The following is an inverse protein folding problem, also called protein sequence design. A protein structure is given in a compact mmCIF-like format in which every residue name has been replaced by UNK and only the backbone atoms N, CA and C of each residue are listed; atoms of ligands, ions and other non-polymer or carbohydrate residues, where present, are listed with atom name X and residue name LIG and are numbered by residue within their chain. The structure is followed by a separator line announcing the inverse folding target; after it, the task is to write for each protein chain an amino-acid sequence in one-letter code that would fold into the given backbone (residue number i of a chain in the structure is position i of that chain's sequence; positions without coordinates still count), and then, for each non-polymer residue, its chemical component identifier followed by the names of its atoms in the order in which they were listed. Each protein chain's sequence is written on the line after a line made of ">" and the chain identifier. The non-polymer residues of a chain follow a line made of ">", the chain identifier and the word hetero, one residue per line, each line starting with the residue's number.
data_IF_163226246522
#
_entry.id   IF_163226246522
#
_cell.length_a   1.000
_cell.length_b   1.000
_cell.length_c   1.000
_cell.angle_alpha   90.00
_cell.angle_beta   90.00
_cell.angle_gamma   90.00
#
_symmetry.space_group_name_H-M   'P 1'
#
loop_
_entity.id
_entity.type
_entity.pdbx_description
1 polymer ?
#
# COMPACT_ATOMS: atom_id res chain seq x y z
N UNK A 1 -20.49 -38.70 82.50
CA UNK A 1 -20.27 -39.57 81.00
C UNK A 1 -19.58 -38.95 80.02
N UNK A 2 -18.45 -39.06 79.43
CA UNK A 2 -18.38 -39.25 77.85
C UNK A 2 -18.42 -37.49 77.21
N UNK A 3 -17.23 -37.03 76.79
CA UNK A 3 -16.08 -37.26 77.14
C UNK A 3 -15.71 -35.78 75.85
N UNK A 4 -14.26 -35.93 75.53
CA UNK A 4 -12.93 -35.59 74.71
C UNK A 4 -13.16 -34.03 74.18
N UNK A 5 -12.01 -33.53 73.44
CA UNK A 5 -10.78 -33.66 74.33
C UNK A 5 -10.18 -32.46 73.44
N UNK A 6 -9.06 -31.67 74.33
CA UNK A 6 -7.25 -32.33 74.26
C UNK A 6 -6.90 -31.55 73.28
N UNK A 7 -6.72 -30.26 72.82
CA UNK A 7 -6.02 -29.71 71.58
C UNK A 7 -4.63 -29.40 72.21
N UNK A 8 -3.91 -29.86 71.27
CA UNK A 8 -2.11 -29.78 71.78
C UNK A 8 -2.02 -28.58 70.56
N UNK A 9 -0.85 -27.67 70.91
CA UNK A 9 0.05 -27.27 70.37
C UNK A 9 0.38 -26.97 68.75
N UNK A 10 0.52 -25.87 68.21
CA UNK A 10 1.79 -25.85 67.36
C UNK A 10 1.78 -23.79 67.53
N UNK A 11 2.92 -23.26 67.38
CA UNK A 11 3.22 -21.63 66.96
C UNK A 11 3.68 -22.05 65.95
N UNK A 12 2.98 -21.53 64.61
CA UNK A 12 2.88 -20.99 63.02
C UNK A 12 4.15 -19.84 63.18
N UNK A 13 5.19 -20.06 62.86
CA UNK A 13 5.82 -18.63 62.53
C UNK A 13 5.56 -18.39 61.11
N UNK A 14 4.91 -17.13 61.02
CA UNK A 14 4.48 -16.50 59.88
C UNK A 14 5.62 -16.00 59.15
N UNK A 15 6.26 -16.49 58.11
CA UNK A 15 6.59 -15.85 56.73
C UNK A 15 6.33 -14.99 55.96
N UNK A 16 6.57 -13.88 55.94
CA UNK A 16 6.09 -12.84 55.24
C UNK A 16 6.62 -13.24 53.69
N UNK A 17 5.97 -13.40 52.48
CA UNK A 17 6.76 -13.76 51.18
C UNK A 17 6.18 -12.50 50.66
N UNK A 18 7.48 -11.60 50.34
CA UNK A 18 7.35 -10.66 49.30
C UNK A 18 7.79 -11.13 47.93
N UNK A 19 6.06 -10.92 47.50
CA UNK A 19 5.89 -11.21 45.68
C UNK A 19 6.23 -9.61 45.04
N UNK A 20 7.23 -9.77 44.57
CA UNK A 20 8.24 -8.15 43.47
C UNK A 20 7.45 -8.98 42.41
N UNK A 21 6.35 -8.18 42.12
CA UNK A 21 5.82 -8.27 40.99
C UNK A 21 6.61 -7.68 40.04
N UNK A 22 7.55 -7.99 38.94
CA UNK A 22 8.38 -7.70 37.84
C UNK A 22 7.32 -7.77 36.60
N UNK A 23 7.19 -5.97 36.99
CA UNK A 23 6.84 -5.09 35.77
C UNK A 23 7.63 -5.34 34.62
N UNK A 24 7.14 -6.69 33.58
CA UNK A 24 7.86 -6.77 32.18
C UNK A 24 7.11 -5.25 31.68
N UNK A 25 7.88 -4.37 31.38
CA UNK A 25 7.47 -3.38 30.32
C UNK A 25 8.06 -3.89 29.12
N UNK A 26 7.05 -4.53 28.37
CA UNK A 26 7.20 -4.81 26.97
C UNK A 26 7.66 -3.61 26.14
N UNK A 27 8.17 -2.87 26.08
CA UNK A 27 8.70 -1.81 24.83
C UNK A 27 8.16 -2.40 23.49
N UNK A 28 6.80 -2.15 23.19
CA UNK A 28 6.28 -2.71 22.05
C UNK A 28 7.31 -1.64 20.59
N UNK A 29 8.33 -2.30 20.34
CA UNK A 29 8.86 -1.84 18.81
C UNK A 29 7.76 -1.70 17.77
N UNK A 30 7.20 -0.03 18.15
CA UNK A 30 6.29 0.17 16.51
C UNK A 30 7.03 -0.17 15.24
N UNK A 31 6.60 -1.32 14.68
CA UNK A 31 6.66 -1.65 13.38
C UNK A 31 6.38 -0.39 12.91
N UNK A 32 7.85 0.34 12.32
CA UNK A 32 7.08 1.27 11.47
C UNK A 32 7.03 0.77 10.13
N UNK A 33 5.75 0.90 10.02
CA UNK A 33 4.89 0.49 8.67
C UNK A 33 5.79 1.06 7.43
N UNK A 34 6.73 0.16 7.01
CA UNK A 34 7.66 1.01 5.46
C UNK A 34 6.20 1.84 4.66
N UNK A 35 6.05 2.76 4.14
CA UNK A 35 5.45 3.48 3.03
C UNK A 35 5.49 2.65 2.15
N UNK A 36 4.30 1.87 1.32
CA UNK A 36 5.04 1.49 -0.20
C UNK A 36 5.03 2.51 -1.14
N UNK A 37 5.84 2.66 -1.80
CA UNK A 37 5.96 3.51 -3.24
C UNK A 37 6.33 3.13 -4.36
N UNK A 38 5.92 1.73 -4.20
CA UNK A 38 6.17 0.96 -6.13
C UNK A 38 7.33 -0.15 -5.74
N UNK A 39 6.79 -0.50 -7.02
CA UNK A 39 8.67 -1.38 -7.11
C UNK A 39 9.99 -1.09 -7.13
N UNK A 40 10.75 -0.93 -6.35
CA UNK A 40 12.35 -0.47 -6.07
C UNK A 40 12.73 -0.79 -7.03
N UNK A 41 13.38 0.30 -8.22
CA UNK A 41 14.63 -0.06 -9.31
C UNK A 41 15.66 0.29 -9.10
N UNK A 42 15.99 1.10 -8.06
CA UNK A 42 17.67 1.20 -7.68
C UNK A 42 17.85 2.70 -7.40
N UNK A 43 18.87 3.20 -7.50
CA UNK A 43 19.22 4.77 -7.79
C UNK A 43 19.90 5.16 -9.02
N UNK A 44 19.22 6.74 -8.84
CA UNK A 44 20.49 7.37 -10.19
C UNK A 44 21.68 6.97 -10.08
N UNK A 45 22.16 6.38 -11.20
CA UNK A 45 23.93 6.31 -11.54
C UNK A 45 24.21 8.38 -11.43
N UNK A 46 24.83 8.94 -11.10
CA UNK A 46 25.36 10.01 -11.42
C UNK A 46 26.58 10.38 -12.43
N UNK A 47 26.23 11.57 -13.06
CA UNK A 47 27.63 11.62 -14.22
C UNK A 47 28.29 12.86 -13.85
N UNK A 48 27.36 14.23 -13.60
CA UNK A 48 27.67 15.27 -13.44
C UNK A 48 26.61 15.98 -12.75
N UNK A 49 26.34 17.12 -11.89
CA UNK A 49 25.89 18.25 -11.20
C UNK A 49 25.16 17.24 -10.36
N UNK A 50 25.55 16.44 -9.62
CA UNK A 50 25.44 15.56 -8.25
C UNK A 50 23.70 14.88 -8.12
N UNK A 51 23.31 14.58 -9.59
CA UNK A 51 21.91 13.77 -9.61
C UNK A 51 22.10 12.67 -8.60
N UNK A 52 21.52 12.38 -7.73
CA UNK A 52 20.82 11.45 -6.66
C UNK A 52 19.42 11.13 -6.66
N UNK A 53 19.31 9.65 -5.94
CA UNK A 53 17.69 9.63 -5.76
C UNK A 53 17.72 8.22 -5.66
N UNK A 54 16.44 7.43 -5.36
CA UNK A 54 16.18 6.43 -5.30
C UNK A 54 14.79 6.36 -6.04
N UNK A 55 14.96 5.63 -6.84
CA UNK A 55 13.40 5.42 -7.66
C UNK A 55 12.66 4.27 -7.82
N UNK A 56 11.44 4.50 -7.79
CA UNK A 56 10.12 3.51 -7.37
C UNK A 56 9.57 3.72 -8.62
N UNK A 57 9.06 2.42 -9.08
CA UNK A 57 7.99 2.75 -10.55
C UNK A 57 6.50 2.54 -9.52
N UNK A 58 5.74 3.90 -9.62
CA UNK A 58 4.84 3.71 -8.66
C UNK A 58 2.93 2.71 -9.21
N UNK A 59 3.16 3.19 -10.32
CA UNK A 59 2.31 2.58 -11.24
C UNK A 59 2.98 2.55 -13.14
N UNK A 60 1.72 2.51 -13.77
CA UNK A 60 1.90 2.00 -15.35
C UNK A 60 1.97 3.83 -15.99
N UNK A 61 2.59 4.74 -15.18
CA UNK A 61 2.56 6.19 -15.79
C UNK A 61 3.22 7.18 -14.78
N UNK A 62 3.93 6.69 -13.68
CA UNK A 62 3.64 7.78 -12.21
C UNK A 62 5.27 6.76 -11.70
N UNK A 63 6.15 7.81 -11.38
CA UNK A 63 7.40 7.68 -10.88
C UNK A 63 8.03 7.95 -10.01
N UNK A 64 8.16 7.46 -8.58
CA UNK A 64 8.25 8.05 -7.50
C UNK A 64 9.79 7.78 -7.35
N UNK A 65 10.37 9.51 -6.69
CA UNK A 65 12.02 9.03 -6.33
C UNK A 65 12.14 9.61 -4.66
N UNK A 66 12.42 9.09 -4.37
CA UNK A 66 12.91 9.67 -2.82
C UNK A 66 14.31 10.23 -2.69
N UNK A 67 14.63 10.88 -1.76
CA UNK A 67 15.29 12.03 -1.67
C UNK A 67 15.83 12.54 -2.71
N UNK A 68 15.54 13.21 -3.57
CA UNK A 68 16.24 13.60 -4.90
C UNK A 68 16.71 14.77 -4.58
N UNK A 69 18.24 14.69 -5.46
CA UNK A 69 19.30 15.92 -5.55
C UNK A 69 19.84 16.35 -6.61
N UNK A 70 19.53 17.56 -6.88
CA UNK A 70 19.84 18.29 -8.40
C UNK A 70 20.23 19.46 -7.98
N UNK A 71 21.80 19.45 -8.26
CA UNK A 71 22.67 21.05 -7.95
C UNK A 71 21.89 22.39 -8.43
N UNK A 72 21.33 22.49 -9.67
CA UNK A 72 20.02 23.24 -10.47
C UNK A 72 21.32 24.32 -11.63
N UNK A 73 22.58 23.62 -11.44
CA UNK A 73 23.10 24.84 -12.35
C UNK A 73 23.54 24.14 -14.16
N UNK A 74 22.38 23.35 -14.29
CA UNK A 74 21.95 23.32 -16.00
C UNK A 74 21.51 24.24 -16.43
N UNK A 75 21.32 25.24 -17.48
CA UNK A 75 20.84 25.89 -18.24
C UNK A 75 19.98 25.78 -19.08
N UNK A 76 19.58 24.42 -19.59
CA UNK A 76 18.10 23.61 -19.96
C UNK A 76 17.54 22.21 -19.53
N UNK A 77 18.00 22.27 -18.06
CA UNK A 77 17.82 20.48 -17.54
C UNK A 77 16.16 20.05 -17.16
N UNK A 78 15.82 19.14 -17.67
CA UNK A 78 14.63 18.51 -17.19
C UNK A 78 14.55 16.87 -17.04
N UNK A 79 13.66 16.37 -16.41
CA UNK A 79 13.31 14.98 -16.26
C UNK A 79 13.02 14.64 -17.68
N UNK A 80 13.80 13.30 -18.20
CA UNK A 80 13.86 12.98 -19.42
C UNK A 80 13.69 11.91 -19.69
N UNK A 81 12.40 11.38 -20.31
CA UNK A 81 12.08 9.94 -20.64
C UNK A 81 12.93 9.74 -21.96
N UNK A 82 13.35 8.02 -21.76
CA UNK A 82 13.57 7.63 -23.39
C UNK A 82 13.72 6.23 -23.72
N UNK A 83 13.48 6.12 -24.76
CA UNK A 83 13.75 4.60 -25.67
C UNK A 83 14.45 3.74 -25.70
N UNK A 84 15.48 4.39 -25.32
CA UNK A 84 17.20 4.20 -25.28
C UNK A 84 17.57 4.08 -23.81
N UNK A 85 17.96 2.75 -23.82
CA UNK A 85 18.96 2.07 -22.18
C UNK A 85 19.68 3.42 -21.75
N UNK A 86 20.78 4.54 -22.48
CA UNK A 86 21.13 4.97 -22.88
C UNK A 86 20.54 6.59 -23.30
N UNK A 87 19.93 7.52 -22.57
CA UNK A 87 19.51 8.88 -22.62
C UNK A 87 20.33 9.41 -23.93
N UNK A 88 19.22 10.07 -24.82
CA UNK A 88 19.86 10.54 -25.98
C UNK A 88 19.12 12.03 -26.42
N UNK A 89 19.30 12.74 -27.43
CA UNK A 89 18.29 13.99 -27.73
C UNK A 89 17.30 13.61 -28.08
N UNK A 90 17.24 12.43 -28.33
CA UNK A 90 15.68 12.16 -29.00
C UNK A 90 14.42 11.47 -27.77
N UNK A 91 14.36 12.05 -26.81
CA UNK A 91 13.91 11.28 -25.62
C UNK A 91 12.63 12.66 -25.71
N UNK A 92 11.56 12.76 -24.47
CA UNK A 92 10.74 13.28 -24.09
C UNK A 92 11.01 13.84 -23.04
N UNK A 93 10.33 15.02 -22.54
CA UNK A 93 10.41 16.10 -21.27
C UNK A 93 9.23 15.66 -20.78
N UNK A 94 9.52 14.74 -19.31
CA UNK A 94 8.38 14.21 -17.87
C UNK A 94 8.14 15.46 -17.05
N UNK A 95 6.59 16.17 -17.54
CA UNK A 95 6.30 17.08 -16.39
C UNK A 95 6.90 17.20 -15.48
N UNK A 96 7.30 18.63 -14.37
CA UNK A 96 7.62 18.74 -12.93
C UNK A 96 6.15 18.41 -12.43
N UNK A 97 6.48 18.60 -11.10
CA UNK A 97 5.44 18.54 -10.22
C UNK A 97 4.02 19.32 -10.33
N UNK A 98 4.37 20.01 -10.94
CA UNK A 98 2.93 21.19 -11.09
C UNK A 98 2.22 20.93 -12.50
N UNK A 99 3.06 19.79 -13.31
CA UNK A 99 2.47 19.51 -14.61
C UNK A 99 3.00 20.38 -16.00
N UNK A 100 3.80 21.00 -15.39
CA UNK A 100 4.58 22.05 -16.25
C UNK A 100 5.42 21.53 -17.17
N UNK A 101 5.88 21.73 -18.32
CA UNK A 101 7.00 21.46 -19.05
C UNK A 101 7.52 22.47 -19.85
N UNK A 102 7.79 23.79 -19.20
CA UNK A 102 8.05 24.93 -20.03
C UNK A 102 9.01 25.63 -19.40
N UNK A 103 9.25 24.58 -17.85
CA UNK A 103 10.44 25.57 -16.76
C UNK A 103 11.73 24.33 -16.52
N UNK A 104 12.49 24.79 -16.75
CA UNK A 104 13.97 23.73 -16.59
C UNK A 104 14.03 23.51 -15.29
N UNK A 105 14.51 22.67 -14.68
CA UNK A 105 14.91 22.16 -13.25
C UNK A 105 15.33 23.19 -12.37
N UNK A 106 14.82 23.44 -11.26
CA UNK A 106 15.63 24.29 -10.02
C UNK A 106 16.26 23.23 -9.37
N UNK A 107 16.96 23.97 -8.42
CA UNK A 107 18.12 23.23 -7.28
C UNK A 107 16.79 22.05 -6.52
N UNK A 108 17.45 20.67 -5.96
CA UNK A 108 16.77 19.83 -5.44
C UNK A 108 17.78 19.36 -4.33
N UNK A 109 17.60 19.28 -3.08
CA UNK A 109 18.07 19.15 -1.99
C UNK A 109 17.22 18.28 -0.97
N UNK A 110 17.36 16.82 -1.59
CA UNK A 110 16.77 15.62 -0.95
C UNK A 110 15.11 15.42 -0.93
N UNK A 111 14.30 16.38 -1.73
CA UNK A 111 12.64 16.62 -1.85
C UNK A 111 12.60 14.83 -2.40
N UNK A 112 11.39 14.23 -1.81
CA UNK A 112 10.66 13.21 -2.49
C UNK A 112 9.83 13.87 -4.10
N UNK A 113 9.86 13.37 -4.48
CA UNK A 113 8.97 13.54 -6.30
C UNK A 113 8.08 12.30 -6.49
N UNK A 114 6.99 12.72 -7.11
CA UNK A 114 6.01 12.74 -8.01
C UNK A 114 5.94 12.73 -9.52
N UNK A 115 6.45 12.32 -10.51
CA UNK A 115 6.88 12.29 -11.72
C UNK A 115 5.44 11.63 -12.71
N UNK A 116 4.68 12.36 -13.26
CA UNK A 116 3.90 11.96 -13.95
C UNK A 116 3.93 11.77 -15.25
N UNK A 117 4.14 10.56 -16.14
CA UNK A 117 4.53 10.64 -17.62
C UNK A 117 3.29 11.56 -18.44
N UNK A 118 4.16 12.03 -19.57
CA UNK A 118 3.07 12.86 -20.43
C UNK A 118 1.37 12.15 -20.83
N UNK A 119 0.65 12.68 -21.12
CA UNK A 119 -0.45 11.91 -21.46
C UNK A 119 -0.48 11.19 -22.79
N UNK A 120 -1.15 9.45 -22.81
CA UNK A 120 -0.67 8.69 -23.47
C UNK A 120 0.64 7.99 -23.41
N UNK A 121 1.48 8.43 -22.83
CA UNK A 121 2.69 7.62 -22.46
C UNK A 121 2.45 6.55 -20.73
N UNK A 122 3.21 6.09 -20.92
CA UNK A 122 3.55 4.44 -19.66
C UNK A 122 4.68 4.24 -19.68
N UNK A 123 5.19 3.82 -18.69
CA UNK A 123 6.61 3.18 -18.61
C UNK A 123 6.63 2.23 -19.49
N UNK A 124 6.06 1.78 -20.20
CA UNK A 124 6.69 0.84 -21.52
C UNK A 124 6.88 1.40 -22.46
N UNK A 125 7.03 2.79 -22.41
CA UNK A 125 7.18 3.34 -23.48
C UNK A 125 8.62 4.34 -23.70
N UNK A 126 9.37 4.08 -22.30
CA UNK A 126 10.72 4.46 -22.34
C UNK A 126 11.68 3.46 -21.41
N UNK A 127 13.11 3.30 -21.92
CA UNK A 127 13.74 2.78 -21.08
C UNK A 127 14.81 3.06 -20.33
N UNK A 128 14.49 4.71 -20.05
CA UNK A 128 15.80 5.18 -19.30
C UNK A 128 14.69 6.56 -18.80
N UNK A 129 14.87 6.55 -17.37
CA UNK A 129 14.70 7.99 -16.72
C UNK A 129 16.11 8.50 -16.29
N UNK A 130 16.20 9.87 -17.10
CA UNK A 130 17.52 10.62 -16.63
C UNK A 130 16.80 12.34 -16.42
N UNK A 131 17.40 13.03 -15.61
CA UNK A 131 18.17 14.14 -15.92
C UNK A 131 19.23 14.69 -16.84
N UNK A 132 18.44 15.63 -18.18
CA UNK A 132 18.63 15.97 -19.20
C UNK A 132 18.92 17.77 -19.63
N UNK A 133 20.41 17.49 -20.12
CA UNK A 133 20.20 18.48 -20.60
C UNK A 133 20.40 18.72 -21.99
N UNK A 134 19.24 19.77 -22.13
CA UNK A 134 18.92 19.65 -23.88
C UNK A 134 19.97 20.72 -24.25
N UNK A 135 20.44 21.70 -24.07
CA UNK A 135 21.15 22.47 -24.63
C UNK A 135 22.85 22.16 -25.09
N UNK A 136 22.87 21.45 -24.16
CA UNK A 136 24.35 20.14 -24.35
C UNK A 136 24.40 19.12 -24.79
N UNK A 137 23.27 18.41 -24.86
CA UNK A 137 22.72 17.38 -25.35
C UNK A 137 23.68 16.44 -24.23
N UNK A 138 23.57 16.55 -22.64
CA UNK A 138 24.23 16.20 -22.13
C UNK A 138 23.22 15.08 -20.86
N UNK A 139 24.18 14.03 -20.66
CA UNK A 139 23.26 13.09 -19.33
C UNK A 139 23.73 13.71 -18.24
N UNK A 140 23.13 14.44 -17.01
CA UNK A 140 23.69 14.56 -16.18
C UNK A 140 23.09 13.36 -15.07
N UNK A 141 22.70 12.69 -14.96
CA UNK A 141 22.58 11.31 -14.04
C UNK A 141 20.96 10.68 -14.72
N UNK A 142 21.35 9.20 -14.50
CA UNK A 142 20.04 8.09 -15.33
C UNK A 142 20.05 7.22 -14.32
N UNK A 143 18.76 6.17 -14.84
CA UNK A 143 18.59 5.06 -13.83
C UNK A 143 18.21 4.48 -15.14
N UNK A 144 18.17 2.74 -15.94
CA UNK A 144 17.27 2.33 -16.32
C UNK A 144 15.45 1.54 -16.00
N UNK A 145 14.75 1.80 -16.99
CA UNK A 145 13.37 1.40 -16.78
C UNK A 145 13.42 0.27 -17.10
N UNK A 146 13.16 -1.40 -16.44
CA UNK A 146 12.54 -1.98 -16.79
C UNK A 146 11.55 -2.43 -16.89
N UNK A 147 11.46 -3.46 -18.66
CA UNK A 147 10.19 -3.29 -19.39
C UNK A 147 9.72 -4.84 -18.49
N UNK A 148 10.46 -5.55 -17.59
CA UNK A 148 9.45 -6.67 -16.84
C UNK A 148 8.71 -6.44 -15.79
N UNK A 149 7.95 -6.63 -15.11
CA UNK A 149 7.60 -6.99 -14.15
C UNK A 149 6.66 -5.17 -13.39
N UNK A 150 6.47 -4.62 -13.91
CA UNK A 150 5.89 -3.67 -14.10
C UNK A 150 4.40 -3.44 -12.68
N UNK A 151 4.57 -2.68 -11.87
CA UNK A 151 3.60 -2.83 -11.33
C UNK A 151 1.83 -2.58 -11.79
N UNK A 152 0.90 -3.98 -12.27
CA UNK A 152 -0.24 -4.03 -12.21
C UNK A 152 -1.27 -4.01 -11.20
N UNK A 153 -2.79 -3.78 -11.53
CA UNK A 153 -3.91 -3.95 -10.80
C UNK A 153 -3.73 -5.90 -11.03
N UNK A 154 -3.94 -6.64 -9.56
CA UNK A 154 -4.05 -7.74 -9.66
C UNK A 154 -5.22 -8.75 -9.13
N UNK A 155 -5.93 -9.51 -10.31
CA UNK A 155 -7.27 -10.34 -9.83
C UNK A 155 -7.06 -11.39 -8.94
N UNK A 156 -7.85 -10.93 -8.13
CA UNK A 156 -8.17 -12.06 -7.03
C UNK A 156 -9.53 -13.07 -7.26
N UNK A 157 -9.86 -13.01 -8.25
CA UNK A 157 -11.09 -13.96 -8.68
C UNK A 157 -12.55 -13.80 -8.26
N UNK A 158 -13.42 -13.84 -8.66
CA UNK A 158 -15.01 -13.86 -7.98
C UNK A 158 -15.05 -14.17 -6.63
N UNK A 159 -16.24 -12.91 -5.91
CA UNK A 159 -16.48 -13.82 -4.36
C UNK A 159 -17.36 -15.05 -5.00
N UNK A 160 -17.49 -16.16 -3.95
CA UNK A 160 -17.71 -17.21 -4.41
C UNK A 160 -18.95 -17.10 -3.41
N UNK A 161 -20.37 -17.49 -3.88
CA UNK A 161 -21.62 -17.51 -3.00
C UNK A 161 -21.44 -18.77 -1.97
N UNK A 162 -21.37 -17.87 -0.71
CA UNK A 162 -21.51 -19.22 0.55
C UNK A 162 -22.91 -19.16 1.04
N UNK A 163 -23.31 -17.78 0.84
CA UNK A 163 -24.52 -17.57 1.55
C UNK A 163 -25.25 -15.88 1.15
N UNK A 164 -26.46 -15.72 1.66
CA UNK A 164 -26.62 -14.46 1.20
C UNK A 164 -27.02 -13.94 -0.50
N UNK A 165 -27.18 -14.77 -0.93
CA UNK A 165 -26.64 -14.44 -3.04
C UNK A 165 -25.45 -13.49 -3.15
N UNK A 166 -24.47 -13.32 -2.09
CA UNK A 166 -23.20 -13.21 -2.50
C UNK A 166 -22.10 -13.65 -3.57
N UNK A 167 -22.66 -12.63 -4.63
CA UNK A 167 -21.18 -12.98 -5.68
C UNK A 167 -20.94 -11.89 -6.69
N UNK A 168 -19.54 -12.28 -7.10
CA UNK A 168 -18.90 -10.94 -8.25
C UNK A 168 -18.64 -11.44 -9.52
N UNK A 169 -17.99 -11.07 -10.43
CA UNK A 169 -17.53 -11.33 -11.34
C UNK A 169 -15.78 -11.11 -11.35
N UNK A 170 -15.07 -10.74 -10.68
CA UNK A 170 -13.97 -10.43 -10.30
C UNK A 170 -14.02 -9.16 -9.14
N UNK A 171 -12.70 -9.36 -8.24
CA UNK A 171 -12.27 -8.77 -7.12
C UNK A 171 -11.40 -8.57 -7.65
N UNK A 172 -10.60 -6.91 -7.89
CA UNK A 172 -9.46 -6.48 -8.12
C UNK A 172 -8.68 -5.74 -6.95
N UNK A 173 -7.62 -5.73 -6.59
CA UNK A 173 -6.58 -5.19 -6.43
C UNK A 173 -6.29 -3.87 -7.45
N UNK A 174 -6.43 -2.93 -7.27
CA UNK A 174 -6.37 -2.16 -8.29
C UNK A 174 -4.97 -1.20 -7.71
N UNK A 175 -4.68 -0.85 -6.71
CA UNK A 175 -3.06 -0.64 -5.69
C UNK A 175 -3.09 -1.06 -3.84
N UNK A 176 -2.27 -0.46 -3.67
CA UNK A 176 -1.74 -0.77 -2.12
C UNK A 176 -2.96 -0.97 -1.38
N UNK A 177 -4.29 0.06 -1.23
CA UNK A 177 -5.20 0.61 -0.41
C UNK A 177 -6.45 -0.02 -1.03
N UNK A 178 -6.54 -0.06 -2.72
CA UNK A 178 -8.20 -0.01 -3.38
C UNK A 178 -8.46 -0.95 -4.15
N UNK A 179 -9.80 -1.41 -3.74
CA UNK A 179 -10.52 -2.59 -4.29
C UNK A 179 -11.27 -2.35 -5.41
N UNK A 180 -11.27 -2.64 -6.37
CA UNK A 180 -12.59 -2.63 -7.64
C UNK A 180 -13.47 -3.99 -7.31
N UNK A 181 -14.99 -4.06 -7.12
CA UNK A 181 -15.58 -5.10 -7.02
C UNK A 181 -16.01 -5.39 -8.98
N UNK A 182 -16.28 -6.29 -9.54
CA UNK A 182 -17.20 -6.13 -10.36
C UNK A 182 -18.86 -6.99 -10.51
N UNK A 183 -19.64 -6.86 -10.46
CA UNK A 183 -21.11 -7.02 -10.08
C UNK A 183 -21.62 -7.34 -9.41
N UNK A 184 -21.28 -6.98 -8.06
CA UNK A 184 -21.30 -7.04 -6.93
C UNK A 184 -23.05 -7.36 -6.62
N UNK A 185 -23.23 -8.89 -6.17
CA UNK A 185 -24.77 -9.09 -5.80
C UNK A 185 -24.17 -9.23 -4.24
N UNK A 186 -25.65 -9.21 -3.35
CA UNK A 186 -25.66 -8.97 -1.85
C UNK A 186 -27.02 -9.46 -1.63
N UNK A 187 -28.01 -10.49 -1.49
CA UNK A 187 -29.26 -9.73 -0.78
C UNK A 187 -29.61 -8.84 0.11
N UNK A 188 -29.08 -8.28 1.08
CA UNK A 188 -29.22 -7.25 2.26
C UNK A 188 -30.18 -8.33 3.53
N UNK A 189 -30.19 -9.69 3.26
CA UNK A 189 -30.98 -9.45 4.66
C UNK A 189 -30.26 -10.43 5.45
N UNK A 190 -28.18 -10.27 5.63
CA UNK A 190 -27.92 -10.51 6.62
C UNK A 190 -27.78 -8.82 7.83
N UNK A 191 -27.96 -9.43 9.04
CA UNK A 191 -28.50 -8.63 10.35
C UNK A 191 -27.25 -7.51 10.75
N UNK A 192 -26.02 -8.00 10.24
CA UNK A 192 -24.37 -7.36 10.29
C UNK A 192 -23.68 -7.26 9.88
N UNK A 193 -23.86 -7.67 8.24
CA UNK A 193 -22.86 -7.34 7.31
C UNK A 193 -21.93 -6.52 6.96
N UNK A 194 -20.84 -6.38 6.90
CA UNK A 194 -19.83 -6.04 6.33
C UNK A 194 -18.81 -6.03 5.53
N UNK A 195 -18.31 -5.44 4.59
CA UNK A 195 -16.94 -4.85 4.19
C UNK A 195 -15.43 -5.82 5.38
N UNK A 196 -15.19 -6.46 5.56
CA UNK A 196 -13.99 -6.77 6.35
C UNK A 196 -12.68 -7.22 5.62
N UNK A 197 -11.56 -6.75 6.33
CA UNK A 197 -10.46 -7.91 5.70
C UNK A 197 -9.64 -7.93 6.83
N UNK A 198 -8.46 -9.18 7.31
CA UNK A 198 -8.19 -9.30 8.41
C UNK A 198 -6.94 -10.54 7.67
N UNK A 199 -6.08 -10.83 8.99
CA UNK A 199 -5.29 -11.84 9.11
C UNK A 199 -5.61 -13.40 8.74
N UNK A 200 -4.55 -14.52 8.58
CA UNK A 200 -5.49 -15.83 8.63
C UNK A 200 -5.50 -16.33 7.67
N UNK A 201 -5.98 -17.29 7.71
CA UNK A 201 -6.09 -18.60 6.43
C UNK A 201 -7.73 -18.49 6.38
N UNK A 202 -8.56 -18.09 6.93
CA UNK A 202 -9.48 -18.01 7.30
C UNK A 202 -10.64 -16.42 7.52
N UNK A 203 -11.69 -16.08 7.03
CA UNK A 203 -12.21 -14.91 7.35
C UNK A 203 -13.09 -15.27 8.90
N UNK A 204 -12.84 -14.23 9.50
CA UNK A 204 -13.35 -13.98 11.42
C UNK A 204 -13.53 -12.96 11.60
N UNK A 205 -14.89 -12.73 12.31
CA UNK A 205 -15.63 -11.80 13.40
C UNK A 205 -14.40 -10.58 13.69
N UNK A 206 -13.20 -10.79 13.79
CA UNK A 206 -12.48 -9.90 14.70
C UNK A 206 -11.19 -9.14 13.02
N UNK A 207 -12.32 -9.16 12.32
CA UNK A 207 -11.13 -8.46 10.85
C UNK A 207 -11.37 -6.50 11.14
N UNK A 208 -10.85 -6.41 10.44
CA UNK A 208 -10.88 -4.76 10.57
C UNK A 208 -12.46 -4.50 9.38
N UNK A 209 -13.41 -3.69 9.60
CA UNK A 209 -14.10 -3.26 8.65
C UNK A 209 -13.52 -2.63 7.31
N UNK A 210 -13.86 -2.37 6.16
CA UNK A 210 -13.79 -1.74 5.23
C UNK A 210 -15.18 -1.00 5.05
N UNK A 211 -15.13 0.65 4.83
CA UNK A 211 -16.00 1.09 4.05
C UNK A 211 -16.74 0.86 3.35
N UNK A 212 -18.10 0.98 3.10
CA UNK A 212 -18.48 0.79 2.13
C UNK A 212 -18.50 1.80 0.88
N UNK A 213 -18.60 1.84 -0.57
CA UNK A 213 -18.29 3.08 -1.19
C UNK A 213 -19.44 4.22 -1.35
N UNK A 214 -19.72 4.91 -0.13
CA UNK A 214 -20.13 5.79 0.53
C UNK A 214 -19.24 6.43 1.69
N UNK A 215 -18.02 5.70 1.96
CA UNK A 215 -17.60 5.84 3.02
C UNK A 215 -18.21 5.45 4.58
N UNK A 216 -18.73 4.48 4.09
CA UNK A 216 -20.04 4.02 5.61
C UNK A 216 -19.50 2.95 5.84
N UNK A 217 -19.33 2.64 7.09
CA UNK A 217 -19.05 1.45 8.22
C UNK A 217 -20.34 0.94 9.21
N UNK A 218 -21.47 1.39 8.53
CA UNK A 218 -23.15 0.86 8.91
C UNK A 218 -23.14 -0.20 8.47
N UNK A 219 -24.04 -1.51 8.59
CA UNK A 219 -24.57 -2.46 8.02
C UNK A 219 -24.86 -1.95 6.53
N UNK A 220 -24.28 -3.37 5.70
CA UNK A 220 -24.33 -3.17 3.81
C UNK A 220 -25.95 -3.06 3.79
N UNK A 221 -26.05 -2.59 2.88
CA UNK A 221 -27.69 -2.72 1.88
C UNK A 221 -27.67 -3.55 0.88
N UNK A 222 -27.94 -4.45 0.45
CA UNK A 222 -28.32 -5.45 -0.88
C UNK A 222 -27.51 -4.55 -2.11
N UNK A 223 -26.72 -5.63 -2.90
CA UNK A 223 -26.56 -5.23 -3.78
C UNK A 223 -26.99 -6.20 -4.88
N UNK A 224 -27.44 -5.43 -6.28
CA UNK A 224 -27.89 -6.35 -7.44
C UNK A 224 -27.33 -5.54 -8.67
N UNK A 225 -25.93 -6.00 -8.67
CA UNK A 225 -24.96 -5.90 -9.51
C UNK A 225 -23.93 -4.57 -9.70
N UNK A 226 -23.77 -4.31 -9.01
CA UNK A 226 -22.97 -2.77 -9.02
C UNK A 226 -21.28 -3.18 -9.20
N UNK A 227 -21.13 -2.17 -9.99
CA UNK A 227 -19.56 -2.27 -9.56
C UNK A 227 -19.27 -1.09 -8.26
N UNK A 228 -18.58 -1.59 -7.48
CA UNK A 228 -17.84 -1.07 -6.41
C UNK A 228 -16.22 -0.87 -6.25
N UNK A 229 -15.96 0.44 -5.57
CA UNK A 229 -14.60 0.69 -5.04
C UNK A 229 -14.54 0.76 -3.92
N UNK A 230 -13.71 0.01 -3.42
CA UNK A 230 -13.33 -0.19 -1.85
C UNK A 230 -11.73 0.24 -1.43
N UNK A 231 -12.00 1.24 -0.26
CA UNK A 231 -10.62 1.48 0.08
C UNK A 231 -10.54 1.12 1.70
N UNK A 232 -8.85 0.57 1.91
CA UNK A 232 -8.34 0.06 3.05
C UNK A 232 -8.73 1.28 4.33
N UNK A 233 -9.20 0.51 5.12
CA UNK A 233 -9.04 1.68 6.36
C UNK A 233 -7.98 2.21 7.12
N UNK A 234 -7.87 3.55 7.56
CA UNK A 234 -6.77 4.09 7.72
C UNK A 234 -5.25 3.61 7.08
N UNK A 235 -4.17 3.34 7.80
CA UNK A 235 -3.15 2.96 7.56
C UNK A 235 -2.96 1.54 6.50
N UNK A 236 -3.98 0.65 7.13
CA UNK A 236 -4.18 -0.28 6.17
C UNK A 236 -4.15 -0.60 4.89
N UNK A 237 -3.02 -1.26 4.26
CA UNK A 237 -2.58 -2.05 2.88
C UNK A 237 -2.82 -3.30 3.30
N UNK A 238 -2.89 -3.47 1.20
CA UNK A 238 -3.21 -5.39 1.33
C UNK A 238 -2.31 -6.10 1.55
N UNK A 239 -0.91 -5.62 1.86
CA UNK A 239 -0.10 -6.47 2.47
C UNK A 239 0.19 -6.55 4.13
N UNK A 240 -0.62 -5.84 4.54
CA UNK A 240 -1.31 -6.11 5.92
C UNK A 240 -2.57 -7.55 6.15
N UNK A 241 -3.01 -7.85 5.27
CA UNK A 241 -3.98 -7.97 5.64
C UNK A 241 -3.80 -9.82 4.60
N UNK A 242 -4.47 -11.25 4.96
CA UNK A 242 -4.80 -12.00 4.19
C UNK A 242 -5.64 -12.42 3.25
N UNK A 243 -7.06 -11.61 3.60
CA UNK A 243 -8.54 -11.68 2.92
C UNK A 243 -9.27 -10.39 3.23
N UNK A 244 -10.08 -10.19 2.12
CA UNK A 244 -11.01 -9.64 2.18
C UNK A 244 -12.22 -10.39 1.87
N UNK A 245 -13.38 -9.98 1.56
CA UNK A 245 -14.64 -10.64 2.49
C UNK A 245 -15.56 -9.76 3.16
N UNK A 246 -17.10 -10.62 2.58
CA UNK A 246 -18.46 -10.05 3.18
C UNK A 246 -19.11 -10.76 4.18
N UNK A 247 -19.06 -10.30 5.32
CA UNK A 247 -19.12 -11.23 6.78
C UNK A 247 -19.88 -10.51 7.37
N UNK A 248 -20.85 -11.63 8.07
CA UNK A 248 -21.77 -10.57 9.08
C UNK A 248 -21.36 -11.60 10.48
N UNK A 249 -20.87 -9.96 11.10
CA UNK A 249 -20.35 -10.46 12.70
C UNK A 249 -21.28 -11.34 13.74
N UNK A 250 -22.60 -10.58 13.39
CA UNK A 250 -23.63 -10.88 14.66
C UNK A 250 -23.52 -12.45 14.48
N UNK A 251 -23.41 -13.25 13.49
CA UNK A 251 -23.50 -14.72 13.27
C UNK A 251 -22.47 -15.12 13.32
N UNK A 252 -21.34 -14.74 13.18
CA UNK A 252 -19.96 -14.95 12.59
C UNK A 252 -19.71 -15.87 11.38
N UNK A 253 -20.73 -15.33 10.34
CA UNK A 253 -20.70 -16.18 9.51
C UNK A 253 -19.87 -15.29 7.75
N UNK A 254 -19.44 -16.24 7.13
CA UNK A 254 -18.91 -15.46 6.06
C UNK A 254 -19.51 -15.66 4.56
N UNK A 255 -20.36 -15.07 4.28
CA UNK A 255 -20.75 -15.13 3.02
C UNK A 255 -19.83 -15.02 1.90
N UNK A 256 -19.06 -14.52 1.74
CA UNK A 256 -17.58 -15.11 0.34
C UNK A 256 -16.74 -14.20 0.38
N UNK A 257 -15.44 -14.78 0.23
CA UNK A 257 -14.42 -13.82 0.24
C UNK A 257 -13.29 -13.93 -0.60
N UNK A 258 -11.82 -13.73 -0.50
CA UNK A 258 -11.17 -13.99 -1.82
C UNK A 258 -10.21 -13.37 -0.58
N UNK A 259 -9.12 -14.21 -1.75
CA UNK A 259 -7.22 -13.98 -0.77
C UNK A 259 -6.58 -12.92 -1.64
N UNK A 260 -5.94 -12.36 -0.71
CA UNK A 260 -4.50 -11.41 -1.29
C UNK A 260 -3.59 -12.12 -1.51
N UNK A 261 -2.72 -12.44 -2.60
CA UNK A 261 -1.92 -12.85 -3.02
C UNK A 261 -0.28 -12.43 -1.94
N UNK A 262 0.38 -13.13 -1.94
CA UNK A 262 1.85 -13.42 -0.41
C UNK A 262 2.87 -12.17 -1.34
N UNK A 263 2.89 -11.73 -2.72
CA UNK A 263 3.70 -10.97 -3.40
C UNK A 263 2.97 -10.66 -4.69
N UNK A 264 2.32 -9.54 -4.00
CA UNK A 264 1.45 -8.51 -5.40
C UNK A 264 2.48 -7.21 -5.75
N UNK A 265 3.21 -7.42 -7.01
CA UNK A 265 3.88 -6.49 -7.29
C UNK A 265 2.76 -5.56 -8.32
N UNK A 266 1.88 -4.72 -7.23
CA UNK A 266 0.87 -3.85 -7.05
C UNK A 266 1.00 -2.08 -8.13
N UNK A 267 0.20 -1.41 -8.31
CA UNK A 267 0.41 -0.30 -7.84
C UNK A 267 0.65 0.55 -6.41
N UNK A 268 1.16 1.25 -6.15
CA UNK A 268 0.85 2.34 -4.97
C UNK A 268 -0.02 3.09 -5.01
N UNK A 269 -0.63 3.67 -3.77
CA UNK A 269 -1.95 4.29 -3.82
C UNK A 269 -1.23 5.95 -3.89
N UNK A 270 -1.73 6.23 -4.34
CA UNK A 270 -1.28 7.87 -5.59
C UNK A 270 -1.43 9.03 -4.24
N UNK A 271 -2.57 8.74 -3.35
CA UNK A 271 -2.67 9.79 -2.33
C UNK A 271 -1.91 9.23 -1.00
N UNK A 272 -1.17 8.36 -0.87
CA UNK A 272 -0.32 7.65 0.65
C UNK A 272 1.17 8.22 -0.07
N UNK A 273 1.37 8.68 -1.70
CA UNK A 273 2.78 9.39 -2.36
C UNK A 273 2.83 11.08 -1.76
N UNK A 274 1.34 10.70 -1.78
CA UNK A 274 1.40 12.57 -1.58
C UNK A 274 1.50 13.07 -0.53
N UNK A 275 1.51 12.30 0.52
CA UNK A 275 1.26 12.24 2.17
C UNK A 275 2.87 12.22 2.76
N UNK A 276 3.67 11.60 0.97
CA UNK A 276 4.95 11.21 1.53
C UNK A 276 6.10 12.54 0.79
N UNK A 277 5.73 13.27 0.54
CA UNK A 277 6.03 14.68 -0.11
C UNK A 277 6.64 15.68 1.02
#
# INVERSE_FOLDING_TARGET
>A
MMGLQGGSSRRMLRQALLTVFGVIITTGTAVGQTKYYGRLIGNFQTYVHGVKGTVYLANENTIFIKDFEYDGQGPDAFFWGDISEEPTSNGFIIPLENGTTDEVLRQYNGQNLILTLPDGRSLRDMNSLSVWCRKFAVNFGSIRIPQEDLPSPKSLGPLPTLAHAVRSEDVVVMDSKTLFIMNLYYDGAGPDAFFLVGKGVKPHSQGYKVPDENGSLEKLHGYNGENITLELPGDLTVFDVDWFGLYCIRYEQNFGHVYFPEQANIPANIEDLRMAL
#
